data_IF_051204257003
#
_entry.id   IF_051204257003
#
_cell.length_a   1.000
_cell.length_b   1.000
_cell.length_c   1.000
_cell.angle_alpha   90.00
_cell.angle_beta   90.00
_cell.angle_gamma   90.00
#
_symmetry.space_group_name_H-M   'P 1'
#
loop_
_entity.id
_entity.type
_entity.pdbx_description
1 polymer ?
#
# COMPACT_ATOMS: atom_id res chain seq x y z
N UNK A 1 27.43 -6.58 8.43
CA UNK A 1 26.48 -6.75 7.63
C UNK A 1 25.19 -5.76 7.93
N UNK A 2 24.94 -5.61 9.13
CA UNK A 2 23.81 -4.42 9.50
C UNK A 2 23.86 -3.59 8.80
N UNK A 3 24.89 -2.73 8.84
CA UNK A 3 24.82 -1.31 8.15
C UNK A 3 24.44 -0.92 6.68
N UNK A 4 25.36 -1.99 6.24
CA UNK A 4 24.87 -2.47 4.63
C UNK A 4 23.35 -2.94 4.67
N UNK A 5 22.62 -3.63 5.17
CA UNK A 5 21.79 -3.85 4.82
C UNK A 5 20.39 -2.85 5.41
N UNK A 6 20.89 -2.08 6.35
CA UNK A 6 19.94 -1.03 6.50
C UNK A 6 20.16 0.02 5.75
N UNK A 7 20.80 0.33 5.20
CA UNK A 7 21.51 1.34 4.09
C UNK A 7 20.52 0.48 2.47
N UNK A 8 20.74 -0.45 2.35
CA UNK A 8 19.77 -1.21 0.99
C UNK A 8 18.45 -1.41 1.25
N UNK A 9 17.81 -1.38 2.55
CA UNK A 9 16.41 -1.25 3.10
C UNK A 9 16.02 -0.17 2.39
N UNK A 10 16.74 1.07 3.32
CA UNK A 10 16.25 2.42 2.70
C UNK A 10 16.12 2.64 1.06
N UNK A 11 17.09 2.31 0.19
CA UNK A 11 17.51 2.50 -1.50
C UNK A 11 16.36 1.21 -1.53
N UNK A 12 15.56 0.66 -1.17
CA UNK A 12 14.51 -0.27 -1.25
C UNK A 12 13.45 0.12 -1.46
N UNK A 13 13.13 0.62 0.14
CA UNK A 13 11.92 1.91 0.71
C UNK A 13 11.34 2.48 -0.44
N UNK A 14 12.61 3.53 -1.17
CA UNK A 14 12.78 4.83 -2.09
C UNK A 14 12.08 4.23 -3.14
N UNK A 15 12.33 3.27 -4.11
CA UNK A 15 12.17 2.64 -5.10
C UNK A 15 11.07 2.18 -4.96
N UNK A 16 10.49 1.83 -3.88
CA UNK A 16 8.65 1.06 -3.95
C UNK A 16 7.93 2.73 -3.82
N UNK A 17 8.66 3.53 -3.07
CA UNK A 17 7.64 4.81 -2.98
C UNK A 17 7.11 5.59 -4.60
N UNK A 18 8.64 5.17 -4.84
CA UNK A 18 8.31 5.91 -6.55
C UNK A 18 7.98 4.91 -7.00
N UNK A 19 8.05 3.49 -7.53
CA UNK A 19 6.76 2.59 -7.77
C UNK A 19 5.66 2.85 -8.01
N UNK A 20 4.96 2.97 -6.84
CA UNK A 20 3.46 3.67 -6.26
C UNK A 20 3.05 4.95 -6.21
N UNK A 21 4.43 6.23 -7.14
CA UNK A 21 3.64 7.43 -7.53
C UNK A 21 3.62 7.28 -9.21
N UNK A 22 4.67 6.46 -9.62
CA UNK A 22 4.60 6.38 -10.96
C UNK A 22 3.03 5.42 -11.22
N UNK A 23 2.85 4.75 -10.53
CA UNK A 23 1.60 3.83 -11.30
C UNK A 23 0.72 4.04 -10.61
N UNK A 24 -0.71 4.39 -11.01
CA UNK A 24 -1.88 3.54 -10.18
C UNK A 24 -2.81 2.31 -10.13
N UNK A 25 -2.01 1.83 -10.97
CA UNK A 25 -2.57 -0.22 -11.21
C UNK A 25 -1.73 -0.61 -10.04
N UNK A 26 -2.42 -1.25 -9.18
CA UNK A 26 -2.16 -2.09 -8.17
C UNK A 26 -0.91 -3.29 -8.73
N UNK A 27 -1.69 -3.89 -9.60
CA UNK A 27 -0.90 -5.19 -9.94
C UNK A 27 0.62 -4.67 -11.07
N UNK A 28 0.42 -3.98 -11.40
CA UNK A 28 1.75 -2.80 -11.87
C UNK A 28 2.50 -2.88 -10.77
N UNK A 29 2.36 -1.95 -9.76
CA UNK A 29 3.11 -1.85 -8.46
C UNK A 29 3.48 -3.18 -8.13
N UNK A 30 2.58 -3.68 -7.65
CA UNK A 30 3.07 -5.21 -7.48
C UNK A 30 3.98 -5.94 -8.01
N UNK A 31 3.57 -5.95 -9.18
CA UNK A 31 4.69 -6.62 -9.72
C UNK A 31 6.40 -6.11 -10.11
N UNK A 32 6.26 -4.58 -10.39
CA UNK A 32 7.95 -4.13 -10.32
C UNK A 32 8.14 -3.54 -9.09
N UNK A 33 7.46 -4.02 -8.04
CA UNK A 33 8.42 -3.87 -6.62
C UNK A 33 8.56 -5.04 -5.99
N UNK A 34 7.84 -6.89 -6.85
CA UNK A 34 8.89 -8.19 -6.78
C UNK A 34 10.09 -8.10 -7.66
N UNK A 35 10.28 -7.23 -8.75
CA UNK A 35 11.04 -6.99 -9.28
C UNK A 35 12.31 -6.18 -8.97
N UNK A 36 12.11 -5.18 -8.16
CA UNK A 36 12.60 -4.60 -7.31
C UNK A 36 13.21 -5.22 -6.36
N UNK A 37 12.49 -5.81 -5.35
CA UNK A 37 12.75 -6.29 -4.21
C UNK A 37 13.71 -7.58 -4.50
N UNK A 38 13.36 -8.66 -5.63
CA UNK A 38 14.30 -9.36 -6.04
C UNK A 38 16.01 -9.40 -6.30
N UNK A 39 15.90 -7.99 -7.02
CA UNK A 39 17.06 -7.01 -7.42
C UNK A 39 18.18 -6.89 -5.96
N UNK A 40 17.30 -6.14 -5.24
CA UNK A 40 17.66 -6.30 -3.74
C UNK A 40 18.14 -7.15 -2.83
N UNK A 41 17.71 -8.14 -3.22
CA UNK A 41 17.94 -9.90 -1.85
C UNK A 41 18.72 -10.25 -3.33
N UNK A 42 19.13 -10.42 -4.46
CA UNK A 42 20.78 -10.56 -4.89
C UNK A 42 21.93 -10.07 -4.28
N UNK A 43 21.20 -8.47 -4.20
CA UNK A 43 22.44 -7.79 -3.71
C UNK A 43 23.09 -8.12 -2.66
N UNK A 44 21.76 -8.30 -1.44
CA UNK A 44 21.88 -8.45 0.10
C UNK A 44 23.02 -10.32 0.17
N UNK A 45 22.47 -10.97 -0.83
CA UNK A 45 23.00 -12.01 -0.98
C UNK A 45 24.37 -12.44 -1.23
N UNK A 46 24.33 -11.42 -2.54
CA UNK A 46 26.02 -11.48 -2.73
C UNK A 46 27.04 -10.81 -1.50
N UNK A 47 26.41 -9.80 -1.28
CA UNK A 47 27.05 -9.41 -0.33
C UNK A 47 27.23 -10.08 1.09
N UNK A 48 26.61 -11.23 1.61
CA UNK A 48 26.29 -12.46 2.31
C UNK A 48 27.60 -12.89 1.83
N UNK A 49 27.60 -13.55 0.94
CA UNK A 49 28.87 -14.70 0.43
C UNK A 49 30.17 -13.78 0.84
N UNK A 50 30.76 -12.59 0.70
CA UNK A 50 31.88 -12.37 0.85
C UNK A 50 32.04 -11.15 2.27
N UNK A 51 30.51 -12.13 3.09
CA UNK A 51 30.86 -11.63 4.54
C UNK A 51 30.92 -13.23 5.87
N UNK A 52 31.55 -12.82 6.32
CA UNK A 52 32.00 -13.37 7.82
C UNK A 52 31.64 -12.86 8.63
N UNK A 53 30.54 -14.11 9.52
CA UNK A 53 30.33 -13.20 11.13
C UNK A 53 31.16 -13.30 11.86
N UNK A 54 31.18 -12.50 12.67
CA UNK A 54 32.25 -12.67 13.72
C UNK A 54 31.66 -13.78 14.45
N UNK A 55 30.48 -14.05 15.18
CA UNK A 55 30.31 -14.52 16.04
C UNK A 55 28.88 -15.39 15.60
N UNK A 56 27.98 -16.27 16.62
CA UNK A 56 26.97 -16.89 16.48
C UNK A 56 25.95 -15.63 16.82
N UNK A 57 26.08 -15.23 17.57
CA UNK A 57 24.84 -13.93 17.80
C UNK A 57 24.99 -13.31 16.71
N UNK A 58 25.29 -12.58 16.05
CA UNK A 58 25.55 -11.71 14.54
C UNK A 58 24.72 -12.65 13.70
N UNK A 59 24.99 -13.73 13.67
CA UNK A 59 24.41 -14.91 12.49
C UNK A 59 22.96 -14.96 12.56
N UNK A 60 22.77 -15.13 14.20
CA UNK A 60 21.32 -15.44 14.78
C UNK A 60 20.98 -13.83 14.01
N UNK A 61 21.15 -12.95 14.76
CA UNK A 61 20.82 -11.59 14.11
C UNK A 61 20.24 -11.42 12.63
N UNK A 62 21.27 -11.80 11.88
CA UNK A 62 20.74 -11.80 10.58
C UNK A 62 19.55 -12.83 10.04
N UNK A 63 19.64 -13.93 10.24
CA UNK A 63 18.63 -14.80 10.46
C UNK A 63 17.17 -14.26 10.74
N UNK A 64 17.23 -13.84 12.21
CA UNK A 64 16.40 -13.66 12.96
C UNK A 64 15.59 -12.60 12.47
N UNK A 65 16.39 -10.99 11.94
CA UNK A 65 15.36 -9.90 12.33
C UNK A 65 16.20 -9.17 11.07
N UNK A 66 17.14 -9.64 10.16
CA UNK A 66 17.60 -8.61 9.26
C UNK A 66 16.83 -9.27 7.81
N UNK A 67 17.51 -10.70 7.57
CA UNK A 67 17.19 -10.88 6.08
C UNK A 67 15.68 -11.05 6.15
N UNK A 68 14.55 -11.53 7.50
CA UNK A 68 13.30 -11.81 7.41
C UNK A 68 12.80 -10.67 6.32
N UNK A 69 12.84 -9.22 6.91
CA UNK A 69 12.25 -7.87 6.45
C UNK A 69 12.12 -7.72 5.02
N UNK A 70 13.74 -8.56 4.46
CA UNK A 70 13.40 -8.32 2.62
C UNK A 70 12.70 -9.47 1.89
N UNK A 71 12.30 -10.89 2.71
CA UNK A 71 11.77 -12.03 2.19
C UNK A 71 10.25 -11.32 2.16
N UNK A 72 9.97 -10.92 3.47
CA UNK A 72 8.59 -10.53 3.95
C UNK A 72 8.01 -8.89 2.77
N UNK A 73 9.25 -8.29 2.13
CA UNK A 73 8.48 -7.77 1.14
C UNK A 73 8.51 -8.02 -0.06
N UNK A 74 9.54 -9.39 -0.45
CA UNK A 74 8.66 -10.40 -1.81
C UNK A 74 7.76 -10.93 -1.38
N UNK A 75 7.59 -11.41 -0.26
CA UNK A 75 6.35 -12.29 0.11
C UNK A 75 5.02 -11.39 -0.24
N UNK A 76 5.06 -10.25 0.58
CA UNK A 76 4.02 -9.26 0.33
C UNK A 76 3.45 -8.95 -0.91
N UNK A 77 4.47 -8.27 -1.64
CA UNK A 77 3.87 -7.85 -3.35
C UNK A 77 3.85 -9.07 -4.04
N UNK A 78 4.27 -10.36 -3.87
CA UNK A 78 4.22 -11.39 -4.56
C UNK A 78 2.38 -12.00 -4.30
N UNK A 79 1.97 -11.96 -3.08
CA UNK A 79 0.82 -12.02 -2.52
C UNK A 79 -0.04 -11.14 -3.05
N UNK A 80 -0.35 -9.49 -3.00
CA UNK A 80 -0.79 -8.70 -3.92
C UNK A 80 -0.97 -8.95 -4.75
N UNK A 81 0.08 -8.75 -5.89
CA UNK A 81 -0.22 -9.41 -6.99
C UNK A 81 -1.24 -10.43 -7.26
N UNK A 82 -0.90 -11.66 -6.64
CA UNK A 82 -1.97 -12.41 -6.98
C UNK A 82 -3.09 -12.66 -6.83
N UNK A 83 -3.48 -12.08 -5.10
CA UNK A 83 -4.73 -11.18 -4.71
C UNK A 83 -5.49 -11.03 -6.13
N UNK A 84 -4.85 -9.68 -6.14
CA UNK A 84 -5.43 -8.18 -7.41
C UNK A 84 -5.67 -8.86 -9.05
N UNK A 85 -5.07 -9.75 -8.93
CA UNK A 85 -5.23 -10.63 -10.48
C UNK A 85 -5.77 -11.52 -10.72
N UNK A 86 -6.62 -12.40 -9.22
CA UNK A 86 -7.35 -13.17 -9.65
C UNK A 86 -8.44 -12.91 -8.93
N UNK A 87 -8.58 -11.33 -8.75
CA UNK A 87 -9.97 -11.09 -8.26
C UNK A 87 -11.12 -10.83 -9.17
N UNK A 88 -12.49 -11.45 -8.99
CA UNK A 88 -13.13 -11.97 -10.17
C UNK A 88 -13.86 -10.49 -10.53
N UNK A 89 -13.86 -10.54 -11.42
CA UNK A 89 -14.56 -9.10 -12.05
C UNK A 89 -16.19 -8.72 -11.93
N UNK A 90 -16.66 -8.02 -11.78
CA UNK A 90 -17.98 -7.88 -11.39
C UNK A 90 -18.46 -7.75 -9.71
N UNK A 91 -19.75 -8.29 -9.40
CA UNK A 91 -19.92 -7.63 -8.29
C UNK A 91 -19.14 -7.90 -6.66
N UNK A 92 -19.43 -6.78 -5.92
CA UNK A 92 -18.79 -6.50 -4.79
C UNK A 92 -19.01 -7.62 -3.92
N UNK A 93 -19.73 -8.22 -3.93
CA UNK A 93 -19.91 -10.15 -3.43
C UNK A 93 -19.10 -10.94 -3.58
N UNK A 94 -18.13 -10.95 -4.71
CA UNK A 94 -17.76 -11.55 -5.41
C UNK A 94 -16.14 -11.14 -5.09
N UNK A 95 -16.08 -9.72 -5.02
CA UNK A 95 -14.73 -9.39 -4.59
C UNK A 95 -14.98 -9.50 -3.01
N UNK A 96 -15.52 -9.37 -2.13
CA UNK A 96 -15.80 -9.79 -0.55
C UNK A 96 -15.14 -11.34 -0.51
N UNK A 97 -16.01 -12.04 -1.08
CA UNK A 97 -15.93 -13.83 -0.97
C UNK A 97 -14.15 -13.96 -1.40
N UNK A 98 -13.90 -13.55 -2.19
CA UNK A 98 -12.53 -13.68 -2.73
C UNK A 98 -11.06 -13.11 -1.55
N UNK A 99 -11.32 -12.04 -1.29
CA UNK A 99 -10.53 -11.56 0.25
C UNK A 99 -10.81 -12.05 1.08
N UNK A 100 -11.75 -12.68 1.75
CA UNK A 100 -12.70 -13.54 2.92
C UNK A 100 -11.73 -15.02 2.70
N UNK A 101 -11.61 -15.59 1.61
CA UNK A 101 -11.06 -16.74 1.20
C UNK A 101 -9.49 -16.79 1.28
N UNK A 102 -8.61 -15.52 1.07
CA UNK A 102 -7.23 -14.71 1.35
C UNK A 102 -7.50 -15.25 2.80
N UNK A 103 -8.11 -14.67 3.71
CA UNK A 103 -8.06 -14.03 5.23
C UNK A 103 -7.87 -15.41 5.51
N UNK A 104 -8.62 -16.50 5.25
CA UNK A 104 -8.82 -17.74 5.91
C UNK A 104 -7.89 -18.71 5.78
N UNK A 105 -6.61 -18.32 4.35
CA UNK A 105 -5.13 -19.30 4.67
C UNK A 105 -4.69 -18.65 5.32
N UNK A 106 -4.83 -17.22 5.67
CA UNK A 106 -3.76 -16.98 6.91
C UNK A 106 -4.25 -16.95 7.91
N UNK A 107 -5.04 -17.20 8.69
CA UNK A 107 -5.17 -17.75 9.72
C UNK A 107 -5.46 -19.16 9.81
N UNK A 108 -5.28 -19.85 8.43
CA UNK A 108 -4.99 -21.51 8.34
C UNK A 108 -3.53 -21.41 8.76
N UNK A 109 -2.49 -20.59 8.32
CA UNK A 109 -1.37 -20.49 8.76
C UNK A 109 -1.06 -20.34 10.34
N UNK A 110 -1.48 -19.44 10.44
CA UNK A 110 -1.55 -18.61 11.96
C UNK A 110 -1.57 -19.97 12.91
N UNK A 111 -2.68 -20.74 12.94
CA UNK A 111 -3.04 -21.88 13.60
C UNK A 111 -1.91 -23.09 13.71
N UNK A 112 -1.71 -23.34 12.28
CA UNK A 112 -0.18 -24.28 12.13
C UNK A 112 0.80 -24.04 12.46
N UNK A 113 1.08 -22.89 12.82
CA UNK A 113 2.14 -22.42 13.24
C UNK A 113 2.16 -21.51 14.56
N UNK A 114 1.24 -21.77 15.60
CA UNK A 114 0.79 -20.94 16.27
C UNK A 114 1.95 -20.82 17.61
N UNK A 115 2.89 -21.99 17.83
CA UNK A 115 3.81 -22.37 18.66
C UNK A 115 5.10 -21.70 18.19
N UNK A 116 5.59 -21.65 16.78
CA UNK A 116 6.61 -20.55 16.54
C UNK A 116 6.33 -19.17 16.55
N UNK A 117 4.66 -18.72 16.27
CA UNK A 117 4.59 -17.30 16.17
C UNK A 117 4.73 -16.64 17.81
N UNK A 118 4.38 -18.04 18.64
CA UNK A 118 4.17 -17.33 20.23
C UNK A 118 6.00 -16.80 20.59
N UNK A 119 6.73 -17.85 20.20
CA UNK A 119 7.98 -17.97 20.25
C UNK A 119 8.50 -16.44 19.66
N UNK A 120 8.32 -16.53 18.62
CA UNK A 120 8.74 -14.92 17.60
C UNK A 120 8.55 -13.66 18.72
N UNK A 121 7.12 -13.11 18.70
CA UNK A 121 6.22 -12.75 19.00
C UNK A 121 6.81 -11.97 20.61
N UNK A 122 6.80 -13.17 21.13
CA UNK A 122 7.54 -13.26 22.65
C UNK A 122 8.71 -12.61 22.90
N UNK A 123 9.66 -12.33 21.67
CA UNK A 123 10.91 -11.66 22.19
C UNK A 123 11.61 -12.98 22.39
N UNK A 124 11.39 -14.47 22.71
CA UNK A 124 12.12 -15.63 23.15
C UNK A 124 13.19 -15.92 22.87
N UNK A 125 14.45 -16.31 22.44
CA UNK A 125 15.59 -16.60 22.26
C UNK A 125 16.38 -17.91 22.81
N UNK A 126 16.04 -18.59 23.68
CA UNK A 126 16.28 -20.19 24.16
C UNK A 126 15.91 -21.05 23.21
N UNK A 127 15.71 -21.01 21.61
CA UNK A 127 15.77 -22.02 20.52
C UNK A 127 16.72 -21.25 19.16
N UNK A 128 17.13 -20.00 19.86
CA UNK A 128 17.43 -19.55 18.60
C UNK A 128 18.51 -20.14 17.69
N UNK A 129 19.68 -20.62 18.19
CA UNK A 129 20.78 -21.47 17.88
C UNK A 129 19.79 -22.74 17.34
N UNK A 130 18.37 -22.91 17.17
CA UNK A 130 17.94 -24.30 16.34
C UNK A 130 17.34 -23.76 15.44
N UNK A 131 17.07 -22.69 15.45
CA UNK A 131 16.04 -21.38 14.22
C UNK A 131 16.80 -20.68 13.35
N UNK A 132 17.81 -19.83 13.61
CA UNK A 132 18.75 -19.19 13.19
C UNK A 132 20.17 -19.43 12.89
N UNK A 133 20.43 -20.42 13.21
CA UNK A 133 22.44 -20.65 12.45
C UNK A 133 22.31 -21.36 11.42
N UNK A 134 22.79 -21.50 10.63
CA UNK A 134 22.66 -22.37 9.33
C UNK A 134 23.38 -23.89 9.64
N UNK A 135 22.96 -25.04 8.74
CA UNK A 135 23.27 -26.54 9.22
C UNK A 135 22.88 -26.80 10.39
N UNK A 136 21.97 -25.83 11.36
CA UNK A 136 21.07 -26.62 12.31
C UNK A 136 19.85 -26.56 12.32
N UNK A 137 18.86 -27.98 12.16
CA UNK A 137 17.73 -28.51 12.08
C UNK A 137 17.01 -29.23 12.97
N UNK A 138 15.92 -28.98 13.76
CA UNK A 138 15.19 -29.81 14.39
C UNK A 138 14.39 -30.16 13.54
N UNK A 139 13.89 -31.69 13.55
CA UNK A 139 12.82 -32.39 12.77
C UNK A 139 11.33 -32.52 13.34
N UNK A 140 11.39 -32.00 14.80
CA UNK A 140 10.62 -32.02 15.90
C UNK A 140 10.02 -30.61 16.04
N UNK A 141 10.98 -29.56 15.47
CA UNK A 141 10.63 -28.10 15.30
C UNK A 141 9.51 -28.03 14.35
N UNK A 142 8.92 -28.57 13.63
CA UNK A 142 8.09 -28.35 12.24
C UNK A 142 8.35 -27.63 11.10
N UNK A 143 10.04 -28.05 10.72
CA UNK A 143 10.43 -27.58 9.47
C UNK A 143 9.68 -27.69 8.37
N UNK A 144 9.64 -26.41 7.67
CA UNK A 144 8.74 -25.66 6.35
C UNK A 144 9.86 -27.12 5.15
N UNK A 145 8.60 -27.24 4.35
CA UNK A 145 9.29 -28.10 3.16
C UNK A 145 9.87 -27.35 2.51
N UNK A 146 10.08 -26.04 2.23
CA UNK A 146 10.67 -25.24 1.60
C UNK A 146 11.92 -25.14 2.25
N UNK A 147 12.27 -25.37 3.19
CA UNK A 147 13.56 -24.90 3.81
C UNK A 147 14.68 -26.27 2.92
N UNK A 148 13.91 -27.66 2.92
CA UNK A 148 14.89 -28.34 2.00
C UNK A 148 14.66 -27.86 0.39
N UNK A 149 14.46 -26.93 -0.12
CA UNK A 149 14.59 -26.61 -1.25
C UNK A 149 15.08 -25.10 -1.85
N UNK A 150 15.61 -24.44 -0.05
CA UNK A 150 16.53 -23.36 -0.38
C UNK A 150 17.86 -23.81 -0.36
N UNK A 151 18.62 -22.82 -0.47
CA UNK A 151 20.20 -22.46 -0.14
C UNK A 151 20.64 -22.21 0.95
N UNK A 152 21.33 -23.55 1.66
CA UNK A 152 21.30 -23.92 2.55
C UNK A 152 22.28 -22.85 2.96
N UNK A 153 23.32 -22.62 2.20
CA UNK A 153 24.25 -21.12 2.83
C UNK A 153 23.66 -19.65 2.97
N UNK A 154 22.59 -19.73 2.37
CA UNK A 154 21.92 -18.72 2.32
C UNK A 154 19.84 -18.57 3.36
N UNK A 155 20.13 -19.60 3.98
CA UNK A 155 18.53 -20.17 4.82
C UNK A 155 19.16 -20.59 6.22
N UNK A 156 18.32 -20.80 7.00
CA UNK A 156 18.23 -21.40 7.95
C UNK A 156 16.81 -21.80 8.00
N UNK A 157 16.42 -22.85 9.26
CA UNK A 157 15.13 -23.32 9.49
C UNK A 157 14.04 -22.82 9.33
N UNK A 158 13.95 -21.34 10.22
CA UNK A 158 12.88 -20.56 10.16
C UNK A 158 13.18 -19.32 9.86
N UNK A 159 14.26 -18.80 9.35
CA UNK A 159 13.71 -17.43 8.79
C UNK A 159 13.33 -16.92 7.73
N UNK A 160 12.51 -17.74 6.79
CA UNK A 160 11.78 -17.87 6.09
C UNK A 160 10.16 -18.04 6.53
N UNK A 161 9.65 -18.57 7.73
CA UNK A 161 8.91 -18.01 8.84
C UNK A 161 8.59 -16.78 9.28
N UNK A 162 9.88 -16.57 9.53
CA UNK A 162 9.81 -15.01 10.14
C UNK A 162 9.32 -14.29 9.91
N UNK A 163 9.91 -14.20 8.02
CA UNK A 163 9.20 -13.24 6.82
C UNK A 163 7.75 -13.71 6.74
N UNK A 164 7.14 -15.02 6.43
CA UNK A 164 6.07 -15.07 6.50
C UNK A 164 4.87 -14.94 7.54
N UNK A 165 5.53 -14.68 8.77
CA UNK A 165 4.76 -13.58 9.77
C UNK A 165 4.74 -12.32 9.79
N UNK A 166 5.80 -11.70 9.25
CA UNK A 166 5.97 -10.64 9.19
C UNK A 166 4.75 -10.07 7.63
N UNK A 167 4.88 -10.78 6.52
CA UNK A 167 4.22 -10.47 5.61
C UNK A 167 2.96 -10.78 5.54
N UNK A 168 2.28 -11.51 6.09
CA UNK A 168 0.74 -11.67 6.65
C UNK A 168 0.29 -11.41 7.40
N UNK A 169 1.02 -10.26 8.03
CA UNK A 169 0.24 -9.69 9.53
C UNK A 169 -0.24 -8.04 8.23
N UNK A 170 1.02 -7.66 6.84
CA UNK A 170 0.58 -6.40 6.60
C UNK A 170 -0.54 -7.16 5.74
N UNK A 171 -0.30 -8.32 4.80
CA UNK A 171 -1.83 -8.90 3.97
C UNK A 171 -2.57 -8.87 4.68
N UNK A 172 -2.80 -9.04 5.76
CA UNK A 172 -3.93 -8.94 6.69
C UNK A 172 -4.72 -7.69 6.59
N UNK A 173 -3.75 -7.01 7.28
CA UNK A 173 -3.85 -4.98 7.11
C UNK A 173 -4.81 -4.66 6.08
N UNK A 174 -4.21 -5.14 4.88
CA UNK A 174 -4.29 -4.66 3.55
C UNK A 174 -5.85 -5.41 2.91
N UNK A 175 -6.14 -6.79 3.55
CA UNK A 175 -7.35 -7.51 3.14
C UNK A 175 -8.87 -6.65 3.59
N UNK A 176 -8.04 -6.80 4.92
CA UNK A 176 -9.14 -6.03 5.98
C UNK A 176 -9.75 -4.40 5.33
N UNK A 177 -8.34 -3.92 5.31
CA UNK A 177 -9.00 -2.69 4.59
C UNK A 177 -10.00 -2.33 3.08
N UNK A 178 -9.32 -3.43 2.08
CA UNK A 178 -10.45 -3.63 0.81
C UNK A 178 -11.74 -4.11 1.44
N UNK A 179 -12.25 -5.24 2.58
CA UNK A 179 -13.18 -5.21 3.05
C UNK A 179 -13.73 -4.34 3.71
N UNK A 180 -13.11 -3.04 4.09
CA UNK A 180 -13.96 -1.84 4.96
C UNK A 180 -14.63 -1.05 3.88
N UNK A 181 -13.74 -1.07 2.56
CA UNK A 181 -13.78 -0.67 1.54
C UNK A 181 -15.51 -0.81 0.71
N UNK A 182 -15.60 -2.28 0.77
CA UNK A 182 -16.64 -2.93 0.18
C UNK A 182 -17.80 -2.68 0.85
N UNK A 183 -17.45 -2.73 2.54
CA UNK A 183 -18.51 -2.79 3.11
C UNK A 183 -19.08 -1.18 3.17
N UNK A 184 -18.65 -0.52 3.05
CA UNK A 184 -18.54 0.98 3.14
C UNK A 184 -18.24 1.84 1.98
N UNK A 185 -18.82 1.94 0.87
CA UNK A 185 -18.24 2.35 -0.41
C UNK A 185 -18.34 3.99 -0.27
N UNK A 186 -18.95 4.27 0.58
CA UNK A 186 -19.01 6.07 0.71
C UNK A 186 -17.78 6.88 1.44
N UNK A 187 -17.03 5.34 2.24
CA UNK A 187 -15.99 6.19 3.22
C UNK A 187 -14.52 6.01 2.41
N UNK A 188 -14.33 5.50 1.16
CA UNK A 188 -12.74 5.57 0.78
C UNK A 188 -12.21 7.07 0.27
N UNK A 189 -13.16 7.90 0.38
CA UNK A 189 -12.72 9.41 0.50
C UNK A 189 -12.29 9.65 1.52
N UNK A 190 -10.89 10.08 2.37
CA UNK A 190 -10.43 10.67 2.79
C UNK A 190 -11.26 11.67 3.02
N UNK A 191 -12.30 12.12 3.97
CA UNK A 191 -13.32 13.35 4.05
C UNK A 191 -12.38 14.39 3.90
N UNK A 192 -12.12 14.74 2.08
CA UNK A 192 -12.02 16.10 1.55
C UNK A 192 -12.78 16.91 2.49
N UNK A 193 -12.41 17.73 3.16
CA UNK A 193 -13.61 19.03 3.42
C UNK A 193 -13.39 20.10 2.62
N UNK A 194 -14.03 21.36 2.26
CA UNK A 194 -13.94 22.33 1.34
C UNK A 194 -13.86 22.85 1.99
N UNK A 195 -12.65 23.75 2.06
CA UNK A 195 -11.98 25.07 3.10
C UNK A 195 -11.67 26.07 2.64
N UNK A 196 -12.39 26.17 1.39
CA UNK A 196 -12.88 28.22 0.74
C UNK A 196 -14.21 28.09 0.66
N UNK A 197 -14.52 29.42 0.42
CA UNK A 197 -16.27 30.21 0.59
C UNK A 197 -16.68 29.05 -0.40
N UNK A 198 -18.11 28.54 0.04
CA UNK A 198 -19.03 28.00 -0.84
C UNK A 198 -19.47 28.92 -2.39
N UNK A 199 -19.44 29.90 -2.24
CA UNK A 199 -19.73 30.48 -3.32
C UNK A 199 -18.13 30.35 -4.59
N UNK A 200 -17.15 30.20 -3.95
CA UNK A 200 -16.23 29.61 -4.67
C UNK A 200 -16.25 28.18 -5.57
N UNK A 201 -17.47 27.16 -4.61
CA UNK A 201 -17.25 26.15 -4.89
C UNK A 201 -18.85 25.95 -6.10
N UNK A 202 -19.62 26.67 -5.69
CA UNK A 202 -20.62 26.75 -6.77
C UNK A 202 -19.92 27.19 -8.09
N UNK A 203 -19.10 28.51 -8.20
CA UNK A 203 -18.64 28.76 -9.23
C UNK A 203 -18.05 27.68 -10.09
N UNK A 204 -17.22 26.58 -8.98
CA UNK A 204 -16.58 25.31 -9.70
C UNK A 204 -17.66 24.82 -10.13
N UNK A 205 -18.67 24.55 -9.26
CA UNK A 205 -19.77 23.18 -10.19
C UNK A 205 -20.24 23.73 -11.28
N UNK A 206 -20.41 24.77 -11.35
CA UNK A 206 -21.30 25.45 -12.48
C UNK A 206 -20.22 25.95 -13.71
N UNK A 207 -19.46 25.36 -13.61
CA UNK A 207 -17.96 25.96 -14.45
C UNK A 207 -18.22 24.28 -15.28
N UNK A 208 -18.03 23.11 -13.67
CA UNK A 208 -17.55 21.59 -14.59
C UNK A 208 -19.14 21.60 -15.55
N UNK A 209 -20.11 21.96 -14.81
CA UNK A 209 -21.42 21.23 -15.51
C UNK A 209 -21.62 21.95 -17.15
N UNK A 210 -21.32 22.81 -17.30
CA UNK A 210 -21.50 24.28 -18.29
C UNK A 210 -20.16 23.66 -19.38
N UNK A 211 -19.28 22.82 -19.13
CA UNK A 211 -18.38 22.30 -20.10
C UNK A 211 -18.44 20.68 -20.08
N UNK A 212 -19.66 20.00 -19.88
CA UNK A 212 -20.18 18.84 -19.90
C UNK A 212 -19.14 18.16 -19.77
N UNK A 213 -18.52 18.20 -18.46
CA UNK A 213 -17.14 17.09 -17.90
C UNK A 213 -17.79 15.82 -16.99
N UNK A 214 -19.14 15.82 -16.47
CA UNK A 214 -18.94 14.72 -16.00
C UNK A 214 -20.47 14.01 -17.12
N UNK A 215 -20.14 12.75 -17.18
CA UNK A 215 -21.07 11.64 -18.03
C UNK A 215 -20.94 12.29 -19.19
N UNK A 216 -20.81 12.90 -19.99
CA UNK A 216 -20.41 13.40 -21.31
C UNK A 216 -21.41 14.27 -21.59
N UNK A 217 -22.13 15.49 -20.46
CA UNK A 217 -22.75 16.41 -20.47
C UNK A 217 -23.99 15.70 -20.36
N UNK A 218 -24.38 14.22 -20.09
CA UNK A 218 -25.86 13.88 -19.42
C UNK A 218 -26.08 13.76 -18.20
N UNK A 219 -25.67 14.61 -17.14
CA UNK A 219 -25.83 15.43 -15.84
C UNK A 219 -26.13 16.04 -15.60
N UNK A 220 -27.57 15.74 -14.99
CA UNK A 220 -28.25 17.53 -14.30
C UNK A 220 -26.97 18.30 -13.29
N UNK A 221 -27.77 19.43 -13.11
CA UNK A 221 -27.03 20.50 -12.16
C UNK A 221 -27.41 19.84 -11.12
N UNK A 222 -28.21 19.43 -10.47
CA UNK A 222 -29.11 19.06 -9.56
C UNK A 222 -27.92 17.91 -8.74
N UNK A 223 -28.21 16.94 -9.53
CA UNK A 223 -26.78 15.72 -9.64
C UNK A 223 -25.75 15.63 -9.17
N UNK A 224 -25.21 17.03 -9.98
CA UNK A 224 -23.62 17.34 -9.88
C UNK A 224 -23.53 17.81 -8.46
N UNK A 225 -24.41 18.85 -7.94
CA UNK A 225 -24.35 19.30 -6.85
C UNK A 225 -24.35 18.13 -5.60
N UNK A 226 -25.71 17.50 -5.87
CA UNK A 226 -25.57 15.81 -4.28
C UNK A 226 -23.99 15.10 -4.83
N UNK A 227 -23.84 14.94 -5.64
CA UNK A 227 -22.48 14.16 -6.02
C UNK A 227 -21.57 15.26 -5.05
N UNK A 228 -21.17 16.24 -5.35
CA UNK A 228 -20.53 17.18 -5.00
C UNK A 228 -20.24 17.28 -3.57
N UNK A 229 -21.75 17.85 -2.92
CA UNK A 229 -22.05 17.95 -1.95
C UNK A 229 -21.49 16.54 -0.65
N UNK A 230 -21.33 15.61 -1.42
CA UNK A 230 -21.34 14.32 -0.23
C UNK A 230 -19.58 14.12 -0.42
N UNK A 231 -19.04 14.50 -1.58
CA UNK A 231 -17.85 14.44 -1.78
C UNK A 231 -17.04 15.14 -0.59
N UNK A 232 -17.48 16.68 -0.46
CA UNK A 232 -16.71 17.11 0.45
C UNK A 232 -17.43 17.41 1.44
N UNK A 233 -18.27 16.84 1.68
CA UNK A 233 -19.51 17.12 3.05
C UNK A 233 -19.80 18.53 3.25
N UNK A 234 -20.15 19.29 2.64
CA UNK A 234 -20.32 19.71 2.55
C UNK A 234 -22.18 20.52 2.41
N UNK A 235 -22.68 21.03 2.89
CA UNK A 235 -24.04 21.41 2.09
C UNK A 235 -24.06 23.09 1.50
N UNK A 236 -24.54 23.25 0.38
CA UNK A 236 -24.41 23.95 -0.41
C UNK A 236 -25.66 24.99 -0.18
N UNK A 237 -26.80 24.56 0.25
CA UNK A 237 -28.08 25.22 0.84
C UNK A 237 -29.01 25.76 -0.91
N UNK A 238 -28.94 27.09 -0.85
CA UNK A 238 -29.55 27.56 -2.15
C UNK A 238 -28.24 27.95 -2.98
N UNK A 239 -27.74 26.85 -3.70
CA UNK A 239 -26.83 27.38 -4.53
C UNK A 239 -26.89 28.02 -5.76
N UNK A 240 -28.11 28.00 -5.98
CA UNK A 240 -28.85 28.65 -7.55
C UNK A 240 -29.10 30.05 -7.43
N UNK A 241 -28.96 30.38 -6.26
CA UNK A 241 -29.16 31.95 -5.38
C UNK A 241 -27.54 32.52 -5.41
N UNK A 242 -27.07 31.45 -4.88
CA UNK A 242 -25.62 31.94 -4.67
C UNK A 242 -25.15 32.32 -6.22
N UNK A 243 -25.39 31.56 -7.31
CA UNK A 243 -24.67 31.58 -8.29
C UNK A 243 -25.68 32.87 -9.09
N UNK A 244 -26.85 33.10 -9.14
CA UNK A 244 -27.38 34.69 -9.55
C UNK A 244 -26.59 35.85 -8.78
N UNK A 245 -25.59 35.62 -7.53
CA UNK A 245 -25.53 36.67 -7.02
C UNK A 245 -23.80 36.74 -7.38
N UNK A 246 -23.17 35.51 -7.76
CA UNK A 246 -21.80 35.52 -8.64
C UNK A 246 -22.33 36.12 -9.87
N UNK A 247 -22.99 35.98 -11.07
CA UNK A 247 -23.66 36.29 -12.18
C UNK A 247 -23.90 38.08 -11.70
N UNK A 248 -24.03 38.54 -10.70
CA UNK A 248 -24.63 40.17 -10.20
C UNK A 248 -23.18 41.00 -9.84
N UNK A 249 -22.06 40.17 -9.72
CA UNK A 249 -20.82 41.15 -9.38
C UNK A 249 -20.31 42.30 -9.79
N UNK A 250 -20.20 42.91 -9.34
CA UNK A 250 -19.82 44.14 -10.35
C UNK A 250 -18.16 44.72 -9.68
N UNK A 251 -18.06 44.32 -8.61
CA UNK A 251 -16.11 44.53 -7.84
C UNK A 251 -15.67 43.96 -7.95
N UNK A 252 -15.99 42.38 -7.84
CA UNK A 252 -15.09 41.10 -7.90
C UNK A 252 -15.36 40.95 -9.45
N UNK A 253 -14.41 40.11 -10.22
CA UNK A 253 -14.44 39.42 -11.16
C UNK A 253 -15.65 38.01 -10.95
N UNK A 254 -16.10 37.89 -12.39
CA UNK A 254 -17.36 36.81 -12.23
C UNK A 254 -16.54 35.16 -11.70
N UNK A 255 -15.29 35.79 -12.36
CA UNK A 255 -14.95 34.09 -12.64
C UNK A 255 -13.75 33.93 -11.88
N UNK A 256 -13.48 34.90 -10.42
CA UNK A 256 -12.21 34.77 -9.32
C UNK A 256 -11.61 33.91 -9.17
N UNK A 257 -12.31 32.53 -8.43
CA UNK A 257 -12.05 31.26 -8.24
C UNK A 257 -11.34 30.65 -9.30
N UNK A 258 -11.85 30.65 -10.45
CA UNK A 258 -11.40 30.00 -11.78
C UNK A 258 -10.23 30.52 -12.16
N UNK A 259 -10.20 31.99 -12.43
CA UNK A 259 -8.81 32.56 -12.10
C UNK A 259 -7.51 32.17 -11.69
N UNK A 260 -8.45 32.34 -10.42
CA UNK A 260 -7.14 31.87 -8.75
C UNK A 260 -6.65 30.64 -9.63
N UNK A 261 -7.59 29.13 -9.89
CA UNK A 261 -7.11 28.00 -9.75
C UNK A 261 -6.33 28.30 -11.13
N UNK A 262 -6.21 28.78 -12.39
CA UNK A 262 -5.73 28.87 -13.62
C UNK A 262 -4.30 29.30 -12.77
N UNK A 263 -4.20 30.16 -12.48
CA UNK A 263 -2.59 30.79 -11.84
C UNK A 263 -2.03 30.21 -11.04
N UNK A 264 -2.23 29.40 -10.39
CA UNK A 264 -1.79 28.59 -9.31
C UNK A 264 -1.55 27.36 -9.94
N UNK A 265 -1.89 26.96 -11.15
CA UNK A 265 -1.56 25.32 -12.01
C UNK A 265 -0.69 26.22 -13.04
N UNK A 266 -0.62 27.24 -13.40
CA UNK A 266 0.31 27.53 -14.02
C UNK A 266 1.59 27.73 -13.68
N UNK A 267 1.66 28.42 -12.19
CA UNK A 267 2.96 28.91 -11.63
C UNK A 267 3.31 27.16 -10.83
N UNK A 268 2.46 25.65 -10.46
CA UNK A 268 2.43 24.75 -10.57
C UNK A 268 3.49 24.47 -11.74
N UNK A 269 2.87 24.65 -12.58
CA UNK A 269 4.09 23.70 -13.98
C UNK A 269 5.14 24.33 -13.79
N UNK A 270 5.36 25.93 -13.69
CA UNK A 270 6.62 26.27 -14.05
C UNK A 270 7.42 26.11 -12.89
N UNK A 271 7.53 25.59 -11.47
CA UNK A 271 7.92 25.20 -10.54
C UNK A 271 8.68 23.67 -10.54
N UNK A 272 7.59 22.76 -11.72
CA UNK A 272 8.02 21.58 -12.07
C UNK A 272 8.90 21.25 -13.36
N UNK A 273 9.47 22.27 -13.94
CA UNK A 273 10.11 22.35 -15.09
C UNK A 273 12.32 22.81 -14.48
N UNK A 274 11.92 23.57 -13.34
CA UNK A 274 12.86 23.81 -12.71
C UNK A 274 13.79 22.56 -11.81
N UNK A 275 13.54 21.11 -12.20
CA UNK A 275 14.32 20.07 -12.11
C UNK A 275 14.89 19.25 -12.42
#
# INVERSE_FOLDING_TARGET
>A
MKSFAASLMAELEQQLINIKIENDCIIKQSEWSVKATIKTIEKLKTKFYDYSFENKSEEIEFFKTIKPQFAAKLIFFNEIYNIEITKPIGAAKSAKKHYEAYLHKLKKFHKENIEFYKYYKSGNNTLDKKYFLRGKHDIKLTLDSFYFQSDFNFATSHDYKVAQIIAYETIEEYLNSKLKTIKNPSHTAKNLTWSSSKASLVELVYALHATGTFNNGHCSLNETVTAIQSFFNIELGQFNRTFLEIKSRKTIEKTHFLDTLKENLIKRIEQGDEK
#
